data_IF_648838887164
#
_entry.id   IF_648838887164
#
_cell.length_a   1.000
_cell.length_b   1.000
_cell.length_c   1.000
_cell.angle_alpha   90.00
_cell.angle_beta   90.00
_cell.angle_gamma   90.00
#
_symmetry.space_group_name_H-M   'P 1'
#
loop_
_entity.id
_entity.type
_entity.pdbx_description
1 polymer ?
#
# COMPACT_ATOMS: atom_id res chain seq x y z
N UNK A 1 6.59 64.65 49.87
CA UNK A 1 7.88 64.98 49.33
C UNK A 1 8.69 63.54 48.78
N UNK A 2 9.53 63.93 47.62
CA UNK A 2 10.65 63.41 47.08
C UNK A 2 10.85 61.71 47.14
N UNK A 3 10.72 61.22 46.04
CA UNK A 3 11.52 59.80 45.62
C UNK A 3 12.96 60.08 45.81
N UNK A 4 13.70 58.69 46.34
CA UNK A 4 14.91 58.49 44.85
C UNK A 4 15.05 57.35 44.28
N UNK A 5 15.59 56.86 43.42
CA UNK A 5 15.90 55.39 43.03
C UNK A 5 17.36 55.10 43.58
N UNK A 6 17.28 53.58 43.62
CA UNK A 6 18.93 53.55 42.70
C UNK A 6 18.42 51.88 42.24
N UNK A 7 19.29 51.51 40.95
CA UNK A 7 18.93 50.32 39.91
C UNK A 7 19.71 49.27 40.77
N UNK A 8 19.28 48.13 40.74
CA UNK A 8 20.12 46.80 40.25
C UNK A 8 19.25 45.96 39.40
N UNK A 9 19.59 45.90 38.25
CA UNK A 9 19.30 44.58 37.34
C UNK A 9 19.33 43.70 37.27
N UNK A 10 19.04 42.73 37.52
CA UNK A 10 19.70 41.28 37.07
C UNK A 10 18.24 40.34 36.11
N UNK A 11 18.62 40.39 34.89
CA UNK A 11 18.30 39.58 33.87
C UNK A 11 18.40 38.41 34.48
N UNK A 12 17.46 37.50 34.60
CA UNK A 12 17.03 36.40 34.55
C UNK A 12 15.63 35.55 33.67
N UNK A 13 16.27 35.27 32.48
CA UNK A 13 15.88 35.14 31.16
C UNK A 13 15.09 33.29 31.46
N UNK A 14 14.01 33.17 32.25
CA UNK A 14 13.63 31.63 32.12
C UNK A 14 13.08 31.45 31.14
N UNK A 15 14.05 30.77 30.19
CA UNK A 15 13.07 29.93 28.71
C UNK A 15 12.63 28.79 29.41
N UNK A 16 11.19 29.04 29.74
CA UNK A 16 10.52 27.42 29.56
C UNK A 16 10.49 26.89 28.68
N UNK A 17 11.38 25.96 28.17
CA UNK A 17 11.46 25.05 26.98
C UNK A 17 9.84 24.33 27.22
N UNK A 18 9.07 24.87 26.44
CA UNK A 18 7.75 23.83 25.57
C UNK A 18 8.54 22.54 25.45
N UNK A 19 8.46 21.52 26.19
CA UNK A 19 8.45 20.13 25.30
C UNK A 19 8.03 19.56 24.53
N UNK A 20 7.95 20.12 23.20
CA UNK A 20 7.01 19.76 22.32
C UNK A 20 6.31 17.83 21.91
N UNK A 21 5.56 18.00 22.59
CA UNK A 21 4.75 16.66 22.16
C UNK A 21 4.43 16.99 20.90
N UNK A 22 5.90 16.63 20.22
CA UNK A 22 5.54 16.03 18.88
C UNK A 22 3.90 15.08 18.64
N UNK A 23 3.23 14.77 18.55
CA UNK A 23 2.10 13.78 17.89
C UNK A 23 2.93 12.93 17.12
N UNK A 24 3.39 11.81 17.95
CA UNK A 24 4.16 10.61 17.59
C UNK A 24 3.23 10.20 17.12
N UNK A 25 3.93 10.08 15.31
CA UNK A 25 2.73 9.37 14.15
C UNK A 25 2.57 8.33 14.85
N UNK A 26 0.92 7.82 15.56
CA UNK A 26 0.78 6.58 16.02
C UNK A 26 0.83 5.46 15.28
N UNK A 27 1.64 4.92 15.68
CA UNK A 27 2.58 3.68 15.12
C UNK A 27 1.33 2.76 14.48
N UNK A 28 1.02 2.23 13.00
CA UNK A 28 0.09 1.81 12.62
C UNK A 28 0.34 0.38 13.33
N UNK A 29 -0.94 -0.06 13.57
CA UNK A 29 -0.94 -1.47 13.70
C UNK A 29 -0.98 -2.85 12.98
N UNK A 30 -0.44 -3.83 13.36
CA UNK A 30 -0.71 -4.99 12.56
C UNK A 30 -1.75 -4.91 12.23
N UNK A 31 -2.74 -4.81 12.50
CA UNK A 31 -4.21 -5.12 12.33
C UNK A 31 -4.58 -4.12 11.25
N UNK A 32 -4.26 -3.09 11.31
CA UNK A 32 -4.77 -1.44 10.58
C UNK A 32 -4.12 -1.87 8.93
N UNK A 33 -2.94 -2.45 9.59
CA UNK A 33 -1.67 -2.67 8.30
C UNK A 33 -1.70 -3.80 7.45
N UNK A 34 -2.59 -4.95 7.87
CA UNK A 34 -2.99 -6.00 7.31
C UNK A 34 -4.31 -5.46 6.35
N UNK A 35 -5.41 -4.84 7.00
CA UNK A 35 -6.30 -3.88 6.11
C UNK A 35 -6.07 -3.50 5.14
N UNK A 36 -5.18 -2.23 5.09
CA UNK A 36 -4.59 -1.43 4.55
C UNK A 36 -4.30 -2.13 3.37
N UNK A 37 -3.23 -3.11 3.38
CA UNK A 37 -3.48 -3.95 2.03
C UNK A 37 -4.50 -4.67 1.51
N UNK A 38 -4.98 -5.44 2.46
CA UNK A 38 -6.61 -5.90 2.01
C UNK A 38 -7.27 -5.24 1.18
N UNK A 39 -7.36 -3.92 1.31
CA UNK A 39 -8.92 -2.56 1.50
C UNK A 39 -7.70 -1.98 -0.41
N UNK A 40 -6.29 -1.95 -0.80
CA UNK A 40 -5.97 -1.37 -1.67
C UNK A 40 -6.21 -2.56 -2.53
N UNK A 41 -5.82 -3.55 -2.02
CA UNK A 41 -5.94 -5.21 -3.36
C UNK A 41 -7.51 -4.94 -3.55
N UNK A 42 -8.74 -4.60 -3.01
CA UNK A 42 -9.55 -5.04 -2.97
C UNK A 42 -10.15 -3.83 -4.22
N UNK A 43 -9.94 -2.18 -3.71
CA UNK A 43 -9.95 -1.47 -4.69
C UNK A 43 -9.58 -1.50 -6.02
N UNK A 44 -8.16 -1.98 -6.12
CA UNK A 44 -7.32 -2.49 -7.34
C UNK A 44 -8.67 -3.80 -8.00
N UNK A 45 -8.68 -4.36 -7.78
CA UNK A 45 -9.68 -5.25 -8.66
C UNK A 45 -10.96 -4.96 -8.67
N UNK A 46 -11.29 -3.70 -8.23
CA UNK A 46 -12.69 -3.58 -8.86
C UNK A 46 -12.81 -2.38 -9.62
N UNK A 47 -11.57 -1.70 -9.46
CA UNK A 47 -11.30 -1.02 -10.65
C UNK A 47 -10.80 -1.88 -11.98
N UNK A 48 -9.86 -2.82 -11.70
CA UNK A 48 -9.86 -3.81 -13.11
C UNK A 48 -11.39 -4.29 -13.66
N UNK A 49 -11.88 -4.45 -13.21
CA UNK A 49 -13.49 -4.71 -13.45
C UNK A 49 -14.62 -4.27 -14.08
N UNK A 50 -13.91 -2.46 -13.78
CA UNK A 50 -14.57 -1.35 -13.76
C UNK A 50 -13.93 -0.91 -15.85
N UNK A 51 -12.83 -1.19 -15.44
CA UNK A 51 -11.97 -1.10 -16.71
C UNK A 51 -12.07 -1.86 -18.10
N UNK A 52 -12.41 -3.33 -17.56
CA UNK A 52 -12.89 -4.49 -18.40
C UNK A 52 -14.18 -4.30 -18.73
N UNK A 53 -15.22 -3.53 -18.42
CA UNK A 53 -16.83 -3.89 -18.29
C UNK A 53 -17.20 -3.98 -19.80
N UNK A 54 -16.75 -2.67 -20.19
CA UNK A 54 -17.52 -1.89 -21.68
C UNK A 54 -16.63 -2.88 -22.82
N UNK A 55 -15.99 -3.52 -22.58
CA UNK A 55 -14.42 -4.62 -23.33
C UNK A 55 -13.89 -3.66 -24.27
N UNK A 56 -13.24 -2.55 -23.94
CA UNK A 56 -12.47 -1.47 -24.51
C UNK A 56 -11.62 -2.59 -25.58
N UNK A 57 -11.26 -1.39 -26.57
CA UNK A 57 -10.16 -2.02 -27.73
C UNK A 57 -8.61 -2.36 -26.71
N UNK A 58 -7.82 -3.54 -26.77
CA UNK A 58 -6.72 -3.73 -26.33
C UNK A 58 -5.47 -2.23 -26.22
N UNK A 59 -5.51 -1.42 -27.01
CA UNK A 59 -4.99 -0.41 -27.49
C UNK A 59 -5.44 0.53 -26.34
N UNK A 60 -6.97 0.96 -25.99
CA UNK A 60 -7.25 1.41 -25.26
C UNK A 60 -7.23 1.24 -23.36
N UNK A 61 -7.03 -0.31 -23.60
CA UNK A 61 -7.53 -0.88 -22.17
C UNK A 61 -5.92 -1.12 -21.65
N UNK A 62 -4.69 -1.44 -22.79
CA UNK A 62 -3.40 -2.06 -21.92
C UNK A 62 -2.99 -0.39 -21.10
N UNK A 63 -2.56 0.14 -21.33
CA UNK A 63 -1.94 1.54 -20.49
C UNK A 63 -2.92 1.90 -19.77
N UNK A 64 -3.87 1.65 -19.09
CA UNK A 64 -5.13 1.91 -18.33
C UNK A 64 -4.57 0.83 -16.80
N UNK A 65 -4.34 -0.14 -17.83
CA UNK A 65 -3.85 -1.51 -16.58
C UNK A 65 -2.37 -1.18 -16.20
N UNK A 66 -1.63 -1.35 -16.77
CA UNK A 66 -0.47 -0.98 -16.46
C UNK A 66 0.30 0.54 -15.79
N UNK A 67 -0.82 1.79 -15.93
CA UNK A 67 -0.93 2.36 -14.67
C UNK A 67 -1.51 2.22 -13.91
N UNK A 68 -2.81 1.33 -13.64
CA UNK A 68 -3.02 1.34 -12.19
C UNK A 68 -2.27 -0.24 -11.17
N UNK A 69 -1.72 -0.82 -11.84
CA UNK A 69 -0.70 -2.04 -11.63
C UNK A 69 0.17 -0.79 -11.33
N UNK A 70 1.18 -0.44 -11.81
CA UNK A 70 2.37 0.55 -10.99
C UNK A 70 1.79 1.28 -9.92
N UNK A 71 0.68 2.05 -10.12
CA UNK A 71 0.51 2.64 -8.80
C UNK A 71 0.21 2.43 -7.50
N UNK A 72 -0.65 1.05 -7.64
CA UNK A 72 -1.17 -0.21 -6.74
C UNK A 72 0.32 -0.68 -6.20
N UNK A 73 1.33 -0.98 -7.13
CA UNK A 73 2.57 -1.66 -6.79
C UNK A 73 3.22 -0.41 -5.93
N UNK A 74 3.18 1.00 -5.87
CA UNK A 74 3.88 2.11 -5.18
C UNK A 74 3.46 1.71 -3.73
N UNK A 75 2.19 2.04 -3.81
CA UNK A 75 1.37 1.85 -2.60
C UNK A 75 1.41 0.18 -1.34
N UNK A 76 1.39 -0.51 -2.17
CA UNK A 76 1.42 -2.11 -1.54
C UNK A 76 3.28 -1.84 -1.12
N UNK A 77 3.93 -1.46 -2.20
CA UNK A 77 5.51 -1.34 -1.64
C UNK A 77 5.85 -0.12 -0.03
N UNK A 78 4.96 0.50 -0.24
CA UNK A 78 5.21 1.56 0.80
C UNK A 78 4.91 0.71 1.74
N UNK A 79 3.40 0.19 2.05
CA UNK A 79 3.08 -0.59 2.64
C UNK A 79 4.14 -2.13 3.23
N UNK A 80 4.53 -2.73 2.58
CA UNK A 80 5.40 -3.51 2.58
C UNK A 80 6.72 -3.45 3.38
N UNK A 81 7.25 -1.74 3.62
CA UNK A 81 8.19 -1.28 4.36
C UNK A 81 7.64 -1.35 5.56
N UNK A 82 6.27 -0.92 5.87
CA UNK A 82 6.36 -0.73 7.44
C UNK A 82 6.01 -1.91 8.20
N UNK A 83 5.46 -3.09 6.88
CA UNK A 83 5.58 -3.75 7.57
C UNK A 83 7.11 -4.78 7.93
N UNK A 84 8.09 -4.33 6.73
CA UNK A 84 9.10 -5.13 7.13
C UNK A 84 9.89 -4.40 8.34
N UNK A 85 9.60 -3.69 8.86
CA UNK A 85 9.86 -3.15 10.10
C UNK A 85 9.69 -3.43 11.39
N UNK A 86 8.12 -4.16 11.34
CA UNK A 86 7.80 -4.94 12.01
C UNK A 86 8.87 -5.95 12.72
N UNK A 87 8.22 -6.80 14.27
CA UNK A 87 9.05 -7.59 14.70
C UNK A 87 8.59 -8.97 14.22
N UNK A 88 9.05 -10.26 14.37
CA UNK A 88 8.85 -11.21 13.82
C UNK A 88 6.91 -11.82 14.11
N UNK A 89 6.82 -11.27 15.32
CA UNK A 89 5.02 -11.44 15.65
C UNK A 89 4.10 -10.49 14.80
N UNK A 90 4.35 -9.15 14.66
CA UNK A 90 4.16 -8.32 13.60
C UNK A 90 4.24 -8.20 12.23
N UNK A 91 4.98 -8.96 11.80
CA UNK A 91 4.59 -9.33 10.71
C UNK A 91 3.58 -10.81 10.10
N UNK A 92 3.99 -11.35 11.12
CA UNK A 92 3.04 -12.36 10.83
C UNK A 92 1.54 -12.50 11.17
N UNK A 93 1.42 -11.59 12.01
CA UNK A 93 0.30 -10.89 12.14
C UNK A 93 -0.22 -10.18 11.22
N UNK A 94 0.08 -9.22 9.89
CA UNK A 94 -0.30 -8.54 8.99
C UNK A 94 -0.50 -9.37 8.02
N UNK A 95 0.22 -10.71 8.07
CA UNK A 95 0.38 -11.51 6.73
C UNK A 95 -0.79 -12.56 6.78
N UNK A 96 -0.83 -12.56 8.38
CA UNK A 96 -2.42 -14.10 8.67
C UNK A 96 -3.87 -13.01 7.86
N UNK A 97 -3.53 -11.86 7.96
CA UNK A 97 -4.73 -11.19 7.89
C UNK A 97 -4.52 -11.23 6.06
N UNK A 98 -3.58 -10.39 5.98
CA UNK A 98 -4.05 -10.61 4.24
C UNK A 98 -3.96 -12.10 3.99
N UNK A 99 -4.18 -13.09 3.87
CA UNK A 99 -4.17 -14.32 3.53
C UNK A 99 -6.09 -14.50 4.10
N UNK A 100 -6.31 -14.32 5.25
CA UNK A 100 -7.47 -14.39 5.46
C UNK A 100 -8.67 -13.64 4.93
N UNK A 101 -7.92 -12.81 4.39
CA UNK A 101 -9.03 -11.38 3.40
C UNK A 101 -8.94 -11.52 2.20
N UNK A 102 -8.01 -11.90 1.40
CA UNK A 102 -7.99 -12.59 0.12
C UNK A 102 -8.72 -13.88 0.02
N UNK A 103 -8.86 -14.58 1.26
CA UNK A 103 -9.51 -15.83 0.89
C UNK A 103 -11.34 -15.59 1.03
N UNK A 104 -11.79 -14.22 1.55
CA UNK A 104 -12.94 -13.86 1.42
C UNK A 104 -13.25 -12.22 0.95
N UNK A 105 -12.71 -12.43 0.00
CA UNK A 105 -13.13 -11.52 -1.21
C UNK A 105 -14.29 -11.83 -2.12
N UNK A 106 -15.11 -10.82 -2.38
CA UNK A 106 -16.58 -11.05 -2.74
C UNK A 106 -16.42 -12.01 -3.73
N UNK A 107 -17.20 -13.10 -3.94
CA UNK A 107 -17.05 -14.16 -4.88
C UNK A 107 -17.46 -13.68 -6.27
N UNK A 108 -18.59 -12.44 -6.64
CA UNK A 108 -19.13 -12.23 -7.59
C UNK A 108 -18.33 -10.96 -8.17
N UNK A 109 -16.85 -10.68 -7.80
CA UNK A 109 -15.61 -9.31 -7.59
C UNK A 109 -14.58 -10.65 -8.68
N UNK A 110 -14.52 -11.85 -7.96
CA UNK A 110 -13.15 -12.63 -8.73
C UNK A 110 -14.28 -13.00 -10.31
N UNK A 111 -15.27 -13.48 -10.00
CA UNK A 111 -16.33 -14.01 -11.49
C UNK A 111 -16.35 -12.62 -12.43
N UNK A 112 -16.27 -11.99 -12.04
CA UNK A 112 -16.83 -10.60 -12.99
C UNK A 112 -15.15 -10.02 -13.46
N UNK A 113 -14.17 -10.27 -13.13
CA UNK A 113 -12.69 -10.39 -12.98
C UNK A 113 -12.57 -11.29 -13.93
N UNK A 114 -12.76 -12.63 -13.70
CA UNK A 114 -12.67 -13.59 -14.74
C UNK A 114 -12.86 -13.90 -15.74
N UNK A 115 -14.62 -13.53 -15.81
CA UNK A 115 -15.04 -13.38 -16.91
C UNK A 115 -14.72 -12.32 -18.01
N UNK A 116 -14.07 -11.13 -17.50
CA UNK A 116 -13.73 -10.07 -18.38
C UNK A 116 -12.30 -10.28 -19.03
N UNK A 117 -11.63 -11.21 -18.36
CA UNK A 117 -10.02 -12.05 -18.61
C UNK A 117 -10.28 -13.06 -19.39
N UNK A 118 -11.52 -13.51 -19.71
CA UNK A 118 -11.67 -14.48 -20.44
C UNK A 118 -11.74 -14.25 -21.84
N UNK A 119 -12.58 -12.89 -21.87
CA UNK A 119 -12.39 -12.47 -23.59
C UNK A 119 -11.25 -11.84 -24.01
N UNK A 120 -10.51 -11.42 -23.26
CA UNK A 120 -9.13 -11.10 -24.00
C UNK A 120 -8.01 -11.74 -23.99
N UNK A 121 -8.54 -13.56 -23.27
CA UNK A 121 -7.53 -14.45 -23.47
C UNK A 121 -7.63 -15.14 -24.93
N UNK A 122 -8.48 -14.49 -25.40
CA UNK A 122 -8.75 -15.40 -27.34
C UNK A 122 -7.69 -14.03 -28.13
N UNK A 123 -8.26 -12.75 -27.71
CA UNK A 123 -8.24 -11.15 -28.17
C UNK A 123 -6.40 -11.14 -28.12
N UNK A 124 -6.06 -11.42 -27.16
CA UNK A 124 -4.78 -10.91 -26.78
C UNK A 124 -4.41 -11.29 -25.68
N UNK A 125 -3.12 -12.41 -25.73
CA UNK A 125 -2.73 -13.14 -24.90
C UNK A 125 -1.72 -12.40 -23.87
N UNK A 126 -1.36 -11.01 -24.39
CA UNK A 126 -0.36 -10.16 -23.73
C UNK A 126 -0.69 -9.49 -22.53
N UNK A 127 -2.28 -8.46 -22.96
CA UNK A 127 -3.10 -8.01 -22.46
C UNK A 127 -3.98 -9.23 -21.16
N UNK A 128 -4.45 -10.03 -21.54
CA UNK A 128 -4.71 -10.98 -20.80
C UNK A 128 -3.94 -11.69 -19.45
N UNK A 129 -2.18 -11.84 -19.54
CA UNK A 129 -1.51 -12.09 -18.91
C UNK A 129 -1.54 -10.65 -17.98
N UNK A 130 -1.37 -9.08 -18.60
CA UNK A 130 -1.09 -8.04 -17.38
C UNK A 130 -2.27 -7.85 -16.01
N UNK A 131 -3.22 -8.90 -17.31
CA UNK A 131 -4.68 -8.98 -16.24
C UNK A 131 -4.45 -9.41 -15.13
N UNK A 132 -4.26 -10.82 -15.56
CA UNK A 132 -3.82 -11.99 -14.66
C UNK A 132 -2.70 -11.40 -13.38
N UNK A 133 -2.00 -10.96 -13.90
CA UNK A 133 -0.73 -10.63 -13.17
C UNK A 133 -1.29 -9.38 -11.51
N UNK A 134 -2.89 -8.92 -12.17
CA UNK A 134 -3.22 -8.48 -10.46
C UNK A 134 -3.06 -9.27 -9.77
N UNK A 135 -3.30 -10.45 -9.72
CA UNK A 135 -3.63 -11.45 -8.47
C UNK A 135 -2.44 -11.70 -7.95
N UNK A 136 -1.06 -11.07 -8.01
CA UNK A 136 0.02 -11.15 -7.13
C UNK A 136 0.27 -9.53 -6.51
N UNK A 137 -0.65 -8.70 -7.07
CA UNK A 137 -0.44 -7.60 -6.57
C UNK A 137 -0.19 -7.76 -4.50
N UNK A 138 -0.89 -8.71 -3.53
CA UNK A 138 -0.80 -8.77 -2.51
C UNK A 138 0.91 -9.25 -1.95
N UNK A 139 1.72 -9.73 -2.58
CA UNK A 139 2.62 -10.17 -2.73
C UNK A 139 4.00 -8.88 -2.72
N UNK A 140 3.24 -7.68 -3.42
CA UNK A 140 4.34 -6.54 -3.21
C UNK A 140 4.33 -5.56 -1.52
N UNK A 141 3.70 -6.20 -1.28
CA UNK A 141 3.51 -5.90 0.54
C UNK A 141 3.87 -7.00 1.53
N UNK A 142 4.67 -7.92 0.98
CA UNK A 142 4.79 -9.34 1.22
C UNK A 142 6.70 -9.64 0.58
N UNK A 143 7.14 -9.05 1.01
CA UNK A 143 9.06 -8.68 0.12
C UNK A 143 9.65 -10.31 0.74
N UNK A 144 9.23 -11.23 1.67
CA UNK A 144 9.56 -12.18 1.41
C UNK A 144 8.97 -13.16 0.21
N UNK A 145 7.94 -13.14 0.22
CA UNK A 145 7.14 -13.57 -0.82
C UNK A 145 7.55 -13.33 -2.54
N UNK A 146 7.35 -11.82 -2.93
CA UNK A 146 8.23 -11.15 -3.79
C UNK A 146 9.38 -11.84 -4.37
N UNK A 147 10.49 -11.64 -3.33
CA UNK A 147 11.75 -11.90 -3.68
C UNK A 147 11.62 -13.68 -4.13
N UNK A 148 10.85 -14.60 -3.70
CA UNK A 148 10.77 -15.87 -4.01
C UNK A 148 10.16 -16.00 -5.22
N UNK A 149 8.96 -14.87 -6.02
CA UNK A 149 8.21 -15.69 -6.83
C UNK A 149 8.96 -14.49 -7.99
N UNK A 150 9.19 -13.45 -7.60
CA UNK A 150 9.75 -12.41 -9.06
C UNK A 150 10.96 -11.46 -8.12
N UNK A 151 12.28 -12.70 -8.36
CA UNK A 151 13.51 -11.72 -7.64
C UNK A 151 13.40 -10.26 -8.84
N UNK A 152 13.63 -10.45 -9.94
CA UNK A 152 14.29 -9.69 -10.24
C UNK A 152 13.24 -8.29 -10.38
N UNK A 153 12.03 -8.82 -9.86
CA UNK A 153 11.03 -7.37 -9.56
C UNK A 153 11.10 -6.60 -8.51
N UNK A 154 11.71 -7.56 -7.31
CA UNK A 154 12.05 -7.31 -6.18
C UNK A 154 13.34 -6.53 -6.35
N UNK A 155 14.39 -6.60 -6.89
CA UNK A 155 15.63 -5.94 -7.03
C UNK A 155 15.04 -4.49 -8.19
N UNK A 156 14.41 -4.46 -9.03
CA UNK A 156 13.73 -3.05 -10.02
C UNK A 156 13.21 -2.30 -8.67
N UNK A 157 12.36 -2.64 -7.71
CA UNK A 157 11.79 -2.41 -6.33
C UNK A 157 13.12 -1.72 -5.10
N UNK A 158 14.13 -1.63 -5.38
CA UNK A 158 15.17 -2.01 -4.08
C UNK A 158 15.05 -2.42 -3.23
N UNK A 159 14.30 -3.96 -2.83
CA UNK A 159 13.94 -4.99 -2.01
C UNK A 159 14.87 -5.56 -1.76
N UNK A 160 15.71 -5.65 -1.29
CA UNK A 160 16.83 -6.68 -0.87
C UNK A 160 16.59 -8.10 0.08
#
# INVERSE_FOLDING_TARGET
MKRPWLKMTLTVLIISALLGLSPAARAETPDEMGKAVTTLYLEALQKVVALLKDRPAPADLQPKLEQLKEDTIKKMVELGRKRAALDPAGKQAVDKIIENSVKTLPPELFQAFSEGNAHYFKLDKNLSKLIMDFHLIPQYAIFEVLKQNAPQEAERLGIK
#
